data_IF_474069960837
#
_entry.id   IF_474069960837
#
_cell.length_a   1.000
_cell.length_b   1.000
_cell.length_c   1.000
_cell.angle_alpha   90.00
_cell.angle_beta   90.00
_cell.angle_gamma   90.00
#
_symmetry.space_group_name_H-M   'P 1'
#
loop_
_entity.id
_entity.type
_entity.pdbx_description
1 polymer ?
#
# COMPACT_ATOMS: atom_id res chain seq x y z
N UNK A 1 -27.07 -9.76 -12.91
CA UNK A 1 -26.65 -8.64 -13.29
C UNK A 1 -26.04 -7.60 -11.96
N UNK A 2 -24.75 -7.13 -12.13
CA UNK A 2 -24.12 -6.90 -10.67
C UNK A 2 -24.06 -5.69 -11.47
N UNK A 3 -24.65 -4.49 -11.20
CA UNK A 3 -24.10 -3.26 -11.96
C UNK A 3 -23.06 -2.68 -11.52
N UNK A 4 -21.98 -2.96 -12.96
CA UNK A 4 -20.75 -2.58 -12.16
C UNK A 4 -21.01 -0.80 -12.43
N UNK A 5 -21.28 0.19 -11.93
CA UNK A 5 -21.25 1.42 -13.31
C UNK A 5 -21.10 2.54 -11.62
N UNK A 6 -20.76 2.34 -10.55
CA UNK A 6 -20.20 3.07 -9.66
C UNK A 6 -18.44 2.96 -9.32
N UNK A 7 -17.58 3.58 -9.53
CA UNK A 7 -16.15 3.52 -9.25
C UNK A 7 -16.55 3.80 -7.32
N UNK A 8 -15.51 3.16 -6.95
CA UNK A 8 -15.14 3.08 -5.27
C UNK A 8 -13.71 4.84 -5.94
N UNK A 9 -14.03 5.94 -5.33
CA UNK A 9 -13.43 7.16 -5.56
C UNK A 9 -12.48 7.40 -5.09
N UNK A 10 -11.46 5.64 -4.82
CA UNK A 10 -10.19 5.85 -4.58
C UNK A 10 -9.44 4.61 -4.69
N UNK A 11 -10.45 3.83 -5.48
CA UNK A 11 -10.03 2.78 -6.26
C UNK A 11 -9.55 2.64 -7.72
N UNK A 12 -8.60 2.47 -8.25
CA UNK A 12 -8.57 2.76 -9.79
C UNK A 12 -9.33 1.75 -10.13
N UNK A 13 -10.38 1.70 -10.97
CA UNK A 13 -11.29 0.63 -11.89
C UNK A 13 -10.40 -0.54 -12.65
N UNK A 14 -10.68 -1.66 -12.36
CA UNK A 14 -9.90 -2.63 -13.07
C UNK A 14 -10.39 -3.28 -14.16
N UNK A 15 -10.92 -1.60 -15.36
CA UNK A 15 -11.27 -1.72 -16.22
C UNK A 15 -10.23 -2.12 -17.64
N UNK A 16 -8.95 -1.97 -17.30
CA UNK A 16 -8.28 -2.85 -18.00
C UNK A 16 -7.34 -4.13 -17.17
N UNK A 17 -7.31 -4.92 -18.13
CA UNK A 17 -7.30 -6.31 -17.51
C UNK A 17 -5.74 -6.89 -18.64
N UNK A 18 -5.14 -5.39 -18.81
CA UNK A 18 -3.77 -6.05 -19.87
C UNK A 18 -2.59 -5.78 -18.60
N UNK A 19 -1.54 -6.56 -18.45
CA UNK A 19 -0.42 -7.28 -17.93
C UNK A 19 -1.29 -8.42 -17.15
N UNK A 20 -2.16 -8.58 -17.53
CA UNK A 20 -2.77 -10.10 -16.39
C UNK A 20 -1.74 -11.34 -16.86
N UNK A 21 -1.59 -11.68 -15.75
CA UNK A 21 -0.29 -12.87 -15.65
C UNK A 21 -1.01 -13.94 -16.00
N UNK A 22 -2.60 -14.28 -15.61
CA UNK A 22 -3.15 -15.61 -14.96
C UNK A 22 -3.27 -16.10 -16.55
N UNK A 23 -3.66 -17.47 -16.80
CA UNK A 23 -3.33 -18.03 -17.72
C UNK A 23 -4.85 -17.58 -18.83
N UNK A 24 -4.37 -17.32 -19.91
CA UNK A 24 -4.67 -17.27 -21.11
C UNK A 24 -6.37 -17.86 -21.66
N UNK A 25 -6.27 -19.52 -21.06
CA UNK A 25 -7.22 -20.23 -21.52
C UNK A 25 -8.64 -19.74 -21.19
N UNK A 26 -9.34 -19.05 -19.86
CA UNK A 26 -9.74 -18.52 -19.66
C UNK A 26 -10.37 -16.87 -19.41
N UNK A 27 -11.32 -16.42 -19.19
CA UNK A 27 -11.91 -15.69 -19.03
C UNK A 27 -12.04 -15.41 -17.36
N UNK A 28 -11.63 -14.35 -17.07
CA UNK A 28 -11.88 -14.50 -15.13
C UNK A 28 -12.53 -12.92 -14.96
N UNK A 29 -13.43 -13.19 -13.80
CA UNK A 29 -14.21 -12.15 -13.03
C UNK A 29 -13.41 -11.90 -12.30
N UNK A 30 -13.49 -10.18 -11.98
CA UNK A 30 -13.11 -9.78 -11.29
C UNK A 30 -12.71 -9.82 -9.93
N UNK A 31 -13.94 -10.79 -9.02
CA UNK A 31 -13.91 -11.87 -8.67
C UNK A 31 -12.75 -12.79 -8.04
N UNK A 32 -12.29 -13.69 -9.17
CA UNK A 32 -11.12 -13.95 -9.24
C UNK A 32 -9.72 -13.76 -9.50
N UNK A 33 -9.62 -12.64 -10.05
CA UNK A 33 -8.40 -11.65 -9.63
C UNK A 33 -8.60 -11.12 -8.23
N UNK A 34 -9.31 -10.57 -7.54
CA UNK A 34 -9.24 -10.26 -5.91
C UNK A 34 -8.99 -11.58 -5.33
N UNK A 35 -9.11 -12.57 -5.83
CA UNK A 35 -8.89 -14.02 -4.79
C UNK A 35 -7.36 -14.58 -5.15
N UNK A 36 -7.11 -14.06 -6.20
CA UNK A 36 -5.60 -14.27 -6.69
C UNK A 36 -4.84 -13.09 -6.18
N UNK A 37 -4.90 -12.22 -6.00
CA UNK A 37 -4.27 -11.02 -5.44
C UNK A 37 -4.23 -10.51 -4.11
N UNK A 38 -5.16 -11.50 -3.40
CA UNK A 38 -5.40 -11.88 -1.91
C UNK A 38 -4.38 -12.97 -1.64
N UNK A 39 -4.67 -14.07 -2.35
CA UNK A 39 -3.08 -14.90 -2.26
C UNK A 39 -1.95 -14.57 -2.01
N UNK A 40 -1.49 -13.77 -2.61
CA UNK A 40 -0.23 -12.80 -3.03
C UNK A 40 0.08 -11.94 -1.89
N UNK A 41 -0.74 -11.62 -1.54
CA UNK A 41 -0.64 -10.50 -0.34
C UNK A 41 -0.71 -11.23 1.05
N UNK A 42 -1.37 -12.71 1.22
CA UNK A 42 -1.31 -13.49 2.38
C UNK A 42 0.36 -14.07 2.54
N UNK A 43 0.70 -14.19 1.34
CA UNK A 43 2.42 -14.70 0.99
C UNK A 43 3.03 -13.75 1.48
N UNK A 44 2.65 -12.56 1.24
CA UNK A 44 4.07 -11.43 1.58
C UNK A 44 3.83 -11.39 2.96
N UNK A 45 2.26 -11.37 3.78
CA UNK A 45 2.09 -11.38 4.91
C UNK A 45 2.63 -12.18 5.90
N UNK A 46 2.63 -13.43 5.87
CA UNK A 46 3.32 -14.66 6.29
C UNK A 46 4.87 -14.53 6.29
N UNK A 47 5.51 -13.80 4.95
CA UNK A 47 6.51 -13.65 4.56
C UNK A 47 7.13 -12.51 5.84
N UNK A 48 6.23 -11.26 6.12
CA UNK A 48 6.97 -10.46 6.70
C UNK A 48 6.55 -9.87 8.27
N UNK A 49 5.15 -10.45 8.45
CA UNK A 49 4.52 -10.27 9.57
C UNK A 49 4.40 -11.25 10.46
N UNK A 50 4.56 -12.42 10.20
CA UNK A 50 4.59 -13.64 11.19
C UNK A 50 5.97 -13.56 12.41
N UNK A 51 7.26 -13.06 11.78
CA UNK A 51 8.02 -13.07 12.17
C UNK A 51 8.62 -11.36 12.54
N UNK A 52 9.77 -11.05 13.22
CA UNK A 52 10.01 -9.88 13.22
C UNK A 52 11.41 -9.75 12.14
N UNK A 53 10.85 -8.90 10.80
CA UNK A 53 12.11 -8.81 9.91
C UNK A 53 13.02 -8.30 10.45
N UNK A 54 14.20 -8.64 10.22
CA UNK A 54 15.48 -7.92 10.41
C UNK A 54 15.62 -6.57 9.12
N UNK A 55 16.15 -5.73 9.53
CA UNK A 55 16.48 -4.68 8.08
C UNK A 55 17.32 -5.94 7.04
N UNK A 56 17.64 -6.75 6.75
CA UNK A 56 18.05 -7.44 5.62
C UNK A 56 17.06 -7.78 5.19
N UNK A 57 16.08 -8.39 5.79
CA UNK A 57 14.89 -8.68 4.68
C UNK A 57 13.74 -7.50 4.75
N UNK A 58 13.98 -6.58 5.27
CA UNK A 58 13.09 -5.38 5.02
C UNK A 58 14.05 -4.46 5.16
N UNK A 59 14.77 -3.90 4.21
CA UNK A 59 15.97 -2.90 4.43
C UNK A 59 15.20 -1.27 4.26
N UNK A 60 13.76 -1.14 3.69
CA UNK A 60 12.65 0.13 2.90
C UNK A 60 13.72 0.68 2.06
N UNK A 61 14.32 0.22 1.64
CA UNK A 61 15.49 0.94 -0.29
C UNK A 61 14.09 1.51 -0.99
N UNK A 62 14.54 2.02 -1.97
CA UNK A 62 13.67 2.05 -3.19
C UNK A 62 13.68 1.26 -3.85
N UNK A 63 14.83 -0.22 -3.85
CA UNK A 63 14.58 -1.16 -4.98
C UNK A 63 14.01 -2.25 -4.15
N UNK A 64 13.58 -2.44 -2.42
CA UNK A 64 13.17 -3.21 -1.86
C UNK A 64 11.65 -2.66 -1.84
N UNK A 65 11.07 -1.41 -1.97
CA UNK A 65 9.82 -0.98 -2.55
C UNK A 65 9.31 -1.25 -3.89
N UNK A 66 9.52 -1.66 -4.90
CA UNK A 66 9.39 -1.63 -5.62
C UNK A 66 9.40 -3.92 -5.74
N UNK A 67 10.07 -4.16 -5.08
CA UNK A 67 10.07 -5.46 -4.73
C UNK A 67 9.12 -5.97 -3.84
N UNK A 68 8.52 -5.52 -3.22
CA UNK A 68 7.31 -5.53 -1.69
C UNK A 68 6.36 -5.61 -2.68
N UNK A 69 5.90 -4.79 -3.53
CA UNK A 69 4.72 -4.79 -4.53
C UNK A 69 4.54 -5.60 -5.37
N UNK A 70 5.78 -6.20 -5.88
CA UNK A 70 5.87 -7.28 -6.94
C UNK A 70 6.20 -8.47 -5.58
N UNK A 71 6.01 -8.78 -4.54
CA UNK A 71 5.76 -9.82 -4.11
C UNK A 71 3.94 -9.64 -3.58
N UNK A 72 3.50 -8.66 -2.97
CA UNK A 72 2.06 -8.81 -3.07
C UNK A 72 1.36 -8.95 -4.32
N UNK A 73 1.87 -8.67 -5.70
CA UNK A 73 0.36 -8.28 -6.49
C UNK A 73 1.49 -9.31 -8.04
N UNK A 74 2.66 -9.87 -8.00
CA UNK A 74 3.94 -10.24 -9.08
C UNK A 74 3.40 -11.11 -9.84
N UNK A 75 2.42 -12.46 -9.24
CA UNK A 75 1.30 -13.36 -10.01
C UNK A 75 0.71 -13.04 -10.53
N UNK A 76 0.36 -12.31 -10.16
CA UNK A 76 -1.20 -11.40 -10.98
C UNK A 76 -0.75 -10.44 -12.06
N UNK A 77 0.00 -9.47 -12.20
CA UNK A 77 0.20 -8.73 -12.73
C UNK A 77 1.48 -8.58 -13.00
N UNK A 78 1.58 -8.40 -14.82
CA UNK A 78 3.01 -7.76 -14.86
C UNK A 78 3.79 -7.17 -14.66
N UNK A 79 2.91 -5.37 -14.25
CA UNK A 79 3.39 -4.26 -14.08
C UNK A 79 3.26 -4.31 -12.46
N UNK A 80 3.29 -5.40 -11.76
CA UNK A 80 3.55 -5.18 -10.64
C UNK A 80 5.30 -4.77 -9.92
N UNK A 81 5.63 -3.56 -9.47
CA UNK A 81 6.69 -3.05 -8.48
C UNK A 81 7.40 -2.43 -9.94
N UNK A 82 6.78 -1.90 -10.89
CA UNK A 82 7.13 -1.16 -11.65
C UNK A 82 6.38 0.43 -11.71
N UNK A 83 7.48 1.60 -11.21
CA UNK A 83 6.70 2.46 -11.51
C UNK A 83 5.74 2.72 -12.05
N UNK A 84 4.26 3.44 -12.10
CA UNK A 84 3.66 3.47 -13.21
C UNK A 84 4.14 4.82 -14.02
N UNK A 85 3.39 5.06 -15.25
CA UNK A 85 4.12 5.88 -16.17
C UNK A 85 2.91 6.42 -16.54
N UNK A 86 1.79 6.14 -16.43
CA UNK A 86 0.67 6.68 -17.07
C UNK A 86 -0.34 7.63 -15.58
N UNK A 87 -0.78 8.88 -16.23
CA UNK A 87 -1.51 9.39 -15.13
C UNK A 87 -2.93 8.67 -14.58
N UNK A 88 -2.97 8.98 -13.03
CA UNK A 88 -4.48 8.95 -12.54
C UNK A 88 -5.00 9.71 -12.19
N UNK A 89 -6.22 9.53 -11.75
CA UNK A 89 -6.96 10.27 -11.24
C UNK A 89 -6.71 11.00 -9.38
N UNK A 90 -5.79 9.97 -8.78
CA UNK A 90 -4.82 10.40 -7.49
C UNK A 90 -3.74 10.20 -8.20
N UNK A 91 -2.71 10.80 -7.08
CA UNK A 91 -1.34 10.57 -6.57
C UNK A 91 -0.84 11.90 -7.35
N UNK A 92 0.82 11.89 -7.82
CA UNK A 92 1.30 13.04 -7.96
C UNK A 92 1.72 12.45 -10.02
N UNK A 93 2.06 13.43 -10.30
CA UNK A 93 2.46 13.17 -11.67
C UNK A 93 3.36 11.88 -11.69
N UNK A 94 2.83 11.31 -12.89
CA UNK A 94 3.64 9.94 -13.01
C UNK A 94 5.22 10.35 -13.31
N UNK A 95 5.81 10.76 -14.20
CA UNK A 95 7.09 11.43 -14.38
C UNK A 95 7.99 11.54 -12.94
N UNK A 96 7.34 12.11 -11.97
CA UNK A 96 7.55 12.17 -10.68
C UNK A 96 7.83 11.49 -9.70
N UNK A 97 6.93 10.27 -10.10
CA UNK A 97 6.93 8.59 -9.53
C UNK A 97 8.20 8.22 -8.55
N UNK A 98 9.62 7.92 -9.65
CA UNK A 98 10.78 7.26 -9.21
C UNK A 98 11.24 8.16 -8.55
N UNK A 99 11.55 9.31 -8.16
CA UNK A 99 12.03 10.81 -7.75
C UNK A 99 11.54 10.54 -6.19
N UNK A 100 10.07 10.72 -6.30
CA UNK A 100 9.50 11.08 -4.63
C UNK A 100 9.40 9.54 -4.14
N UNK A 101 9.31 8.72 -4.98
CA UNK A 101 9.61 6.88 -3.83
C UNK A 101 10.98 7.24 -3.72
N UNK A 102 12.22 7.31 -4.01
CA UNK A 102 13.27 7.18 -3.79
C UNK A 102 13.64 8.04 -2.32
N UNK A 103 13.06 9.31 -2.81
CA UNK A 103 12.97 10.09 -1.83
C UNK A 103 12.74 9.81 -0.27
N UNK A 104 11.15 9.35 -0.44
CA UNK A 104 10.63 8.78 0.58
C UNK A 104 11.28 7.61 1.49
N UNK A 105 12.55 6.54 0.66
CA UNK A 105 12.91 5.95 1.08
C UNK A 105 14.14 6.51 2.12
N UNK A 106 14.83 7.30 0.81
CA UNK A 106 15.46 8.18 1.76
C UNK A 106 15.26 9.10 3.39
N UNK A 107 14.69 9.35 3.11
CA UNK A 107 13.80 10.24 4.08
C UNK A 107 13.28 9.13 5.49
N UNK A 108 12.76 8.43 4.77
CA UNK A 108 12.34 7.14 6.08
C UNK A 108 13.87 6.39 6.59
N UNK A 109 14.48 6.25 6.03
CA UNK A 109 15.94 5.79 6.93
C UNK A 109 16.65 7.21 7.17
N UNK A 110 16.15 7.66 6.96
CA UNK A 110 16.44 9.00 8.20
C UNK A 110 15.88 9.24 9.67
N UNK A 111 14.70 9.41 9.38
CA UNK A 111 13.51 9.15 10.36
C UNK A 111 13.96 7.91 11.21
N UNK A 112 14.29 6.75 10.70
CA UNK A 112 14.16 5.73 11.65
C UNK A 112 15.78 6.16 11.96
N UNK A 113 16.76 5.87 11.28
CA UNK A 113 18.58 6.22 12.00
C UNK A 113 18.08 7.03 13.14
N UNK A 114 17.41 8.60 12.86
CA UNK A 114 17.96 9.71 13.74
C UNK A 114 16.47 9.88 14.83
N UNK A 115 16.07 8.29 14.71
CA UNK A 115 14.44 8.67 15.99
C UNK A 115 13.73 10.39 15.36
N UNK A 116 13.80 10.67 14.62
CA UNK A 116 13.29 12.12 14.23
C UNK A 116 12.00 11.93 14.79
N UNK A 117 11.16 10.88 15.00
CA UNK A 117 9.80 11.17 15.73
C UNK A 117 9.16 9.51 15.77
N UNK A 118 8.54 9.28 17.09
CA UNK A 118 8.14 8.22 17.39
C UNK A 118 7.77 6.97 16.25
N UNK A 119 7.45 5.97 16.69
CA UNK A 119 7.73 4.79 15.68
C UNK A 119 5.68 4.87 14.61
N UNK A 120 4.98 4.99 15.90
CA UNK A 120 3.76 5.27 15.66
C UNK A 120 4.25 6.49 14.23
N UNK A 121 4.28 8.04 14.64
CA UNK A 121 4.42 8.74 13.47
C UNK A 121 5.15 8.36 12.50
N UNK A 122 6.29 7.93 12.77
CA UNK A 122 7.08 7.73 11.74
C UNK A 122 6.16 6.17 10.32
N UNK A 123 5.23 5.36 10.68
CA UNK A 123 5.07 4.17 10.10
C UNK A 123 3.94 5.17 9.91
N UNK A 124 3.05 6.39 10.30
CA UNK A 124 2.09 6.86 9.81
C UNK A 124 2.53 7.76 8.41
N UNK A 125 3.65 8.82 8.95
CA UNK A 125 4.13 8.99 7.34
C UNK A 125 4.69 8.64 6.38
N UNK A 126 5.45 7.26 6.65
CA UNK A 126 5.75 6.36 5.34
C UNK A 126 4.46 5.92 4.63
N UNK A 127 3.35 5.57 5.36
CA UNK A 127 2.08 5.26 5.01
C UNK A 127 1.37 6.11 4.06
N UNK A 128 1.30 7.41 4.62
CA UNK A 128 1.04 8.37 3.94
C UNK A 128 1.34 8.97 2.88
N UNK A 129 2.73 9.13 2.08
CA UNK A 129 3.39 9.28 1.71
C UNK A 129 3.66 8.30 0.54
N UNK A 130 3.37 7.36 0.70
CA UNK A 130 3.17 6.12 -0.01
C UNK A 130 1.78 6.30 -0.48
N UNK A 131 0.74 6.49 0.22
CA UNK A 131 -0.34 6.70 -0.52
C UNK A 131 -0.83 7.85 -1.37
N UNK A 132 0.32 9.22 -1.08
CA UNK A 132 -0.06 10.69 -1.74
C UNK A 132 0.70 10.45 -2.80
N UNK A 133 1.84 9.88 -2.93
CA UNK A 133 2.89 9.58 -4.37
C UNK A 133 2.19 8.43 -5.41
N UNK A 134 1.62 7.22 -5.06
CA UNK A 134 0.61 6.67 -5.71
C UNK A 134 1.55 6.16 -6.62
N UNK A 135 2.23 5.11 -6.20
CA UNK A 135 3.47 4.80 -7.10
C UNK A 135 3.41 3.93 -7.88
N UNK A 136 2.18 2.81 -7.93
CA UNK A 136 1.93 1.96 -9.11
C UNK A 136 0.58 2.00 -9.66
N UNK A 137 0.36 0.90 -10.70
CA UNK A 137 -0.80 1.17 -11.11
C UNK A 137 -2.17 0.82 -10.63
N UNK A 138 -2.11 -0.34 -9.59
CA UNK A 138 -2.62 -0.60 -8.83
C UNK A 138 -2.34 -0.51 -6.92
N UNK A 139 -3.79 -1.32 -6.26
CA UNK A 139 -2.53 -1.68 -5.03
C UNK A 139 -2.25 -0.92 -3.70
N UNK A 140 -1.73 0.35 -4.62
CA UNK A 140 -1.35 1.39 -3.84
C UNK A 140 -1.76 1.87 -2.06
N UNK A 141 -3.01 1.36 -1.84
CA UNK A 141 -3.31 1.96 -0.72
C UNK A 141 -2.93 0.45 0.11
N UNK A 142 -3.23 -1.01 -0.16
CA UNK A 142 -2.50 -2.51 0.81
C UNK A 142 -1.24 -2.01 0.69
N UNK A 143 -0.41 -1.83 -0.57
CA UNK A 143 0.75 -1.68 0.01
C UNK A 143 1.30 -1.06 0.65
N UNK A 144 0.82 0.15 0.84
CA UNK A 144 1.19 1.62 1.94
C UNK A 144 0.56 1.08 3.01
N UNK A 145 -0.40 0.70 3.99
CA UNK A 145 -0.69 0.22 4.74
C UNK A 145 0.41 -1.02 4.84
N UNK A 146 0.62 -2.47 4.19
CA UNK A 146 1.56 -3.15 4.42
C UNK A 146 3.16 -2.55 4.66
N UNK A 147 3.58 -1.66 4.27
CA UNK A 147 4.79 -0.74 4.61
C UNK A 147 4.79 -0.47 5.51
N UNK A 148 3.97 0.30 6.14
CA UNK A 148 4.02 0.44 7.60
C UNK A 148 3.69 -0.45 8.83
N UNK A 149 2.95 -1.90 8.26
CA UNK A 149 2.76 -2.99 9.28
C UNK A 149 3.97 -3.78 9.32
N UNK A 150 5.05 -3.85 8.24
CA UNK A 150 6.41 -4.14 8.32
C UNK A 150 7.33 -3.40 9.15
N UNK A 151 6.91 -2.01 9.07
CA UNK A 151 8.03 -1.45 9.79
C UNK A 151 7.53 -1.70 11.11
N UNK A 152 6.23 -1.63 11.75
CA UNK A 152 5.69 -1.87 13.40
C UNK A 152 6.40 -3.08 13.56
N UNK A 153 6.38 -4.09 12.59
CA UNK A 153 6.77 -5.20 13.13
C UNK A 153 8.09 -5.66 13.15
N UNK A 154 8.88 -4.62 12.64
CA UNK A 154 10.65 -4.50 12.76
C UNK A 154 10.75 -3.94 14.16
N UNK A 155 10.27 -3.44 14.77
CA UNK A 155 10.14 -2.52 15.84
C UNK A 155 9.66 -3.10 16.96
N UNK A 156 8.66 -4.65 16.74
CA UNK A 156 8.54 -5.47 17.68
C UNK A 156 6.94 -4.89 18.48
N UNK A 157 6.36 -4.27 17.42
CA UNK A 157 5.20 -3.88 17.50
C UNK A 157 4.13 -5.00 16.58
N UNK A 158 3.11 -4.98 17.08
CA UNK A 158 1.96 -5.52 16.53
C UNK A 158 1.55 -4.78 15.32
N UNK A 159 1.69 -5.60 14.37
CA UNK A 159 0.52 -5.04 12.67
C UNK A 159 -0.84 -4.06 12.98
N UNK A 160 -1.08 -3.63 12.21
CA UNK A 160 -2.38 -2.81 12.45
C UNK A 160 -3.10 -4.40 11.94
N UNK A 161 -4.32 -4.71 12.36
CA UNK A 161 -5.35 -5.52 11.19
C UNK A 161 -6.23 -4.03 10.16
N UNK A 162 -5.72 -4.04 9.63
CA UNK A 162 -6.84 -3.31 8.37
C UNK A 162 -7.87 -4.09 8.03
N UNK A 163 -9.71 -3.80 8.40
CA UNK A 163 -10.40 -4.12 7.80
C UNK A 163 -10.52 -3.72 6.07
N UNK A 164 -9.83 -4.44 5.36
CA UNK A 164 -9.71 -4.66 4.17
C UNK A 164 -10.45 -4.11 3.13
N UNK A 165 -12.07 -4.92 3.52
CA UNK A 165 -13.14 -5.27 3.04
C UNK A 165 -14.09 -4.06 3.39
N UNK A 166 -13.91 -2.64 4.61
CA UNK A 166 -14.85 -2.19 4.84
C UNK A 166 -14.04 -1.15 4.38
N UNK A 167 -12.57 -0.89 3.85
CA UNK A 167 -11.68 0.43 2.75
C UNK A 167 -12.12 -0.04 1.97
N UNK A 168 -12.39 -1.08 1.26
CA UNK A 168 -12.53 -1.55 -0.16
C UNK A 168 -13.80 -1.05 -0.64
N UNK A 169 -15.31 -0.51 0.51
CA UNK A 169 -16.30 -0.38 0.20
C UNK A 169 -16.76 0.91 0.34
N UNK A 170 -17.63 1.80 0.06
CA UNK A 170 -18.37 3.42 0.55
C UNK A 170 -18.84 2.72 2.07
N UNK A 171 -18.27 3.34 3.16
CA UNK A 171 -18.61 3.25 4.47
C UNK A 171 -18.36 4.02 5.56
N UNK A 172 -18.40 4.30 6.68
CA UNK A 172 -17.66 5.23 7.87
C UNK A 172 -16.68 5.17 7.96
N UNK A 173 -15.76 3.86 8.16
CA UNK A 173 -14.92 3.62 8.59
C UNK A 173 -13.99 3.79 7.15
N UNK A 174 -13.96 4.03 5.89
CA UNK A 174 -13.23 4.26 4.76
C UNK A 174 -13.36 6.21 5.21
N UNK A 175 -14.28 6.43 5.02
CA UNK A 175 -14.24 8.20 5.15
C UNK A 175 -13.43 8.45 6.50
N UNK A 176 -13.44 7.94 7.35
CA UNK A 176 -12.40 8.59 8.66
C UNK A 176 -11.49 7.78 8.50
N UNK A 177 -10.58 6.80 7.75
CA UNK A 177 -9.73 6.75 6.63
C UNK A 177 -9.07 7.51 5.90
N UNK A 178 -10.01 8.09 5.20
CA UNK A 178 -9.65 8.89 3.83
C UNK A 178 -9.46 10.81 4.95
N UNK A 179 -10.25 10.67 5.33
CA UNK A 179 -10.06 11.95 6.21
C UNK A 179 -9.19 12.17 7.15
N UNK A 180 -8.48 11.19 7.51
CA UNK A 180 -7.00 11.03 8.25
C UNK A 180 -6.23 11.26 7.30
N UNK A 181 -5.95 10.62 6.15
CA UNK A 181 -4.78 10.79 4.67
C UNK A 181 -5.08 12.70 4.82
N UNK A 182 -6.04 12.82 4.47
CA UNK A 182 -6.73 14.70 4.39
C UNK A 182 -6.10 15.47 5.33
N UNK A 183 -6.09 15.14 5.88
CA UNK A 183 -5.68 15.53 7.43
C UNK A 183 -3.92 15.88 7.32
N UNK A 184 -3.45 14.16 6.96
CA UNK A 184 -2.13 14.08 6.80
C UNK A 184 -1.45 14.80 5.77
N UNK A 185 -2.15 15.07 4.69
CA UNK A 185 -1.72 16.44 3.59
C UNK A 185 -1.42 17.78 4.30
N UNK A 186 -1.81 18.31 5.18
CA UNK A 186 -1.83 19.15 6.03
C UNK A 186 -0.86 19.24 7.38
N UNK A 187 0.01 17.86 7.24
CA UNK A 187 0.79 17.83 8.53
C UNK A 187 0.24 17.39 9.67
N UNK A 188 -1.36 16.99 9.50
CA UNK A 188 -1.73 17.09 10.86
C UNK A 188 -2.13 15.20 10.52
N UNK A 189 -1.27 14.84 11.40
CA UNK A 189 -0.84 12.81 11.79
C UNK A 189 -1.73 12.35 12.53
N UNK A 190 -2.39 13.29 13.41
CA UNK A 190 -2.91 12.89 14.92
C UNK A 190 -4.03 11.35 14.53
N UNK A 191 -4.87 11.43 13.60
CA UNK A 191 -5.97 10.97 13.51
C UNK A 191 -5.05 9.40 12.81
N UNK A 192 -3.55 9.27 12.17
CA UNK A 192 -3.48 8.30 11.04
C UNK A 192 -2.86 7.42 11.92
N UNK A 193 -1.90 8.22 12.36
CA UNK A 193 -1.01 7.71 14.08
C UNK A 193 -2.36 6.96 15.01
N UNK A 194 -3.32 7.43 15.92
CA UNK A 194 -4.45 6.82 16.50
C UNK A 194 -4.48 5.52 15.63
N UNK A 195 -5.20 5.52 14.41
CA UNK A 195 -4.88 4.15 13.72
C UNK A 195 -4.20 3.54 13.81
N UNK A 196 -2.94 3.72 13.35
CA UNK A 196 -1.75 2.52 14.13
C UNK A 196 -1.74 2.13 15.27
N UNK A 197 -2.46 2.95 16.20
CA UNK A 197 -1.82 2.04 17.87
C UNK A 197 -2.86 1.11 17.68
N UNK A 198 -3.92 1.02 17.12
CA UNK A 198 -5.26 0.05 17.15
C UNK A 198 -4.42 -1.55 16.58
N UNK A 199 -4.56 -1.90 17.61
CA UNK A 199 -3.54 -3.11 17.18
C UNK A 199 -4.76 -4.22 17.88
N UNK A 200 -4.99 -5.70 17.40
CA UNK A 200 -5.84 -6.62 17.27
C UNK A 200 -5.23 -7.54 18.32
#
# INVERSE_FOLDING_TARGET
MIDSTKPIDDATPLDDTSGLKLPKNKTYTLKEIYVKEAENIADATIKYLSAIPTKKEAPFTYDWFLKLHTEMFGNVWDWAGKPRQIELSIGIKAYLVPMELKKLSDDFLFWDKNRSFDVYEIASRLHHRAVQIHPFQNGNGRYSRMLANIYLRQKGLMPVKWQEDLLASENPKRSEYIEALKKADNRDYTDLIEMHKITY
#
